data_IF_835453434525
#
_entry.id   IF_835453434525
#
_cell.length_a   1.000
_cell.length_b   1.000
_cell.length_c   1.000
_cell.angle_alpha   90.00
_cell.angle_beta   90.00
_cell.angle_gamma   90.00
#
_symmetry.space_group_name_H-M   'P 1'
#
loop_
_entity.id
_entity.type
_entity.pdbx_description
1 polymer ?
#
# COMPACT_ATOMS: atom_id res chain seq x y z
N UNK A 1 -4.27 -1.71 -3.48
CA UNK A 1 -4.92 -2.33 -4.98
C UNK A 1 -6.10 -1.60 -4.59
N UNK A 2 -6.87 -1.30 -6.31
CA UNK A 2 -8.58 -1.07 -6.43
C UNK A 2 -9.24 -2.07 -6.44
N UNK A 3 -10.89 -1.91 -6.07
CA UNK A 3 -11.51 -3.42 -5.79
C UNK A 3 -11.69 -2.98 -7.88
N UNK A 4 -12.57 -4.31 -8.24
CA UNK A 4 -13.24 -4.22 -9.22
C UNK A 4 -14.32 -3.31 -9.41
N UNK A 5 -14.36 -2.71 -8.53
CA UNK A 5 -15.26 -1.28 -9.02
C UNK A 5 -14.32 0.33 -8.87
N UNK A 6 -13.40 0.11 -8.67
CA UNK A 6 -12.19 1.37 -8.96
C UNK A 6 -12.15 1.85 -7.33
N UNK A 7 -11.98 1.11 -6.48
CA UNK A 7 -12.41 1.67 -5.01
C UNK A 7 -10.79 1.16 -4.38
N UNK A 8 -10.43 1.80 -3.31
CA UNK A 8 -9.05 1.71 -2.55
C UNK A 8 -9.51 0.31 -1.78
N UNK A 9 -8.78 -0.74 -2.06
CA UNK A 9 -9.10 -2.15 -1.06
C UNK A 9 -7.96 -2.66 -0.60
N UNK A 10 -7.03 -1.53 -0.32
CA UNK A 10 -5.84 -1.91 0.65
C UNK A 10 -5.19 -1.10 1.50
N UNK A 11 -4.66 -0.78 2.58
CA UNK A 11 -4.40 0.07 2.98
C UNK A 11 -2.22 -0.28 4.29
N UNK A 12 -1.44 0.70 3.90
CA UNK A 12 -0.68 0.27 5.00
C UNK A 12 -0.33 1.38 5.35
N UNK A 13 0.73 1.66 6.30
CA UNK A 13 1.39 2.28 6.95
C UNK A 13 2.91 2.91 6.36
N UNK A 14 2.89 4.22 6.07
CA UNK A 14 4.43 4.58 5.36
C UNK A 14 5.27 4.51 6.48
N UNK A 15 6.31 4.22 5.92
CA UNK A 15 7.54 4.01 6.93
C UNK A 15 8.90 4.61 6.70
N UNK A 16 8.45 5.37 5.60
CA UNK A 16 9.81 6.13 4.69
C UNK A 16 9.95 5.38 4.11
N UNK A 17 11.49 6.35 3.28
CA UNK A 17 12.15 5.53 2.25
C UNK A 17 11.01 4.60 1.04
N UNK A 18 10.58 4.82 0.65
CA UNK A 18 9.46 4.60 -0.19
C UNK A 18 8.83 3.23 -0.04
N UNK A 19 9.13 2.68 1.54
CA UNK A 19 8.12 1.92 1.76
C UNK A 19 7.23 1.96 3.03
N UNK A 20 6.52 1.08 2.92
CA UNK A 20 5.35 0.92 3.80
C UNK A 20 5.33 -0.63 4.86
N UNK A 21 4.90 -0.20 5.80
CA UNK A 21 4.33 -2.15 6.55
C UNK A 21 3.03 -2.09 6.62
N UNK A 22 2.60 -3.29 5.92
CA UNK A 22 1.01 -3.67 5.45
C UNK A 22 0.51 -5.11 5.51
N UNK A 23 0.02 -5.75 5.90
CA UNK A 23 -0.71 -6.72 5.70
C UNK A 23 -1.49 -7.50 4.59
N UNK A 24 -0.46 -8.48 3.61
CA UNK A 24 -1.01 -9.22 2.47
C UNK A 24 -1.14 -10.38 3.04
N UNK A 25 -1.31 -11.34 1.83
CA UNK A 25 -2.25 -12.45 1.88
C UNK A 25 -0.90 -13.46 2.50
N UNK A 26 0.19 -13.13 2.41
CA UNK A 26 1.65 -13.76 2.97
C UNK A 26 2.09 -13.31 4.22
N UNK A 27 1.04 -12.46 4.85
CA UNK A 27 1.19 -11.68 6.32
C UNK A 27 1.70 -10.42 6.18
N UNK A 28 2.34 -10.39 7.73
CA UNK A 28 2.59 -8.86 7.81
C UNK A 28 4.16 -8.35 7.16
N UNK A 29 4.20 -7.66 6.61
CA UNK A 29 5.35 -7.36 5.68
C UNK A 29 5.96 -6.14 5.64
N UNK A 30 7.17 -5.90 5.18
CA UNK A 30 8.00 -4.67 4.43
C UNK A 30 7.67 -4.42 3.13
N UNK A 31 6.66 -3.70 2.38
CA UNK A 31 6.27 -3.47 1.20
C UNK A 31 7.10 -2.15 0.20
N UNK A 32 7.51 -2.13 -0.78
CA UNK A 32 8.08 -1.09 -1.31
C UNK A 32 7.22 -0.79 -2.24
N UNK A 33 7.01 1.00 -2.41
CA UNK A 33 5.82 1.42 -2.89
C UNK A 33 6.10 2.22 -4.46
N UNK A 34 7.20 2.33 -4.25
CA UNK A 34 8.43 2.71 -5.59
C UNK A 34 8.78 1.93 -6.87
N UNK A 35 8.40 0.88 -6.45
CA UNK A 35 9.01 -0.79 -7.10
C UNK A 35 8.10 -1.73 -7.46
N UNK A 36 7.92 -2.97 -8.11
CA UNK A 36 7.16 -4.16 -8.34
C UNK A 36 5.58 -3.50 -8.13
N UNK A 37 4.84 -4.59 -7.53
CA UNK A 37 3.37 -4.67 -7.51
C UNK A 37 2.77 -3.07 -7.22
N UNK A 38 3.36 -2.68 -5.93
CA UNK A 38 2.59 -1.44 -5.18
C UNK A 38 3.10 -0.13 -5.96
N UNK A 39 4.48 0.00 -6.89
CA UNK A 39 4.31 1.30 -7.83
C UNK A 39 2.69 1.50 -8.83
N UNK A 40 2.41 0.38 -9.18
CA UNK A 40 1.02 0.86 -9.81
C UNK A 40 -0.02 0.76 -9.39
N UNK A 41 -0.09 0.23 -7.97
CA UNK A 41 -0.87 0.10 -7.18
C UNK A 41 -1.33 1.28 -6.34
N UNK A 42 -0.92 2.07 -5.58
CA UNK A 42 -0.21 3.35 -5.05
C UNK A 42 -1.89 4.24 -5.49
N UNK A 43 -2.49 4.65 -4.76
CA UNK A 43 -3.81 5.58 -4.42
C UNK A 43 -3.88 6.63 -4.14
N UNK A 44 -2.53 7.04 -3.12
CA UNK A 44 -2.06 8.20 -2.58
C UNK A 44 -1.63 7.92 -0.77
N UNK A 45 -1.95 9.04 -0.30
CA UNK A 45 -1.53 9.23 1.10
C UNK A 45 -2.33 10.04 1.91
N UNK A 46 -2.70 9.36 3.31
CA UNK A 46 -3.80 10.09 4.16
C UNK A 46 -3.38 9.73 5.79
N UNK A 47 -3.37 10.70 6.38
CA UNK A 47 -3.23 10.69 8.24
C UNK A 47 -4.83 10.75 8.49
N UNK A 48 -3.95 10.50 9.89
CA UNK A 48 -5.44 10.25 11.14
C UNK A 48 -5.32 11.96 11.58
N UNK A 49 -6.81 12.40 11.88
CA UNK A 49 -7.06 13.67 12.62
C UNK A 49 -7.49 13.19 13.58
#
# INVERSE_FOLDING_TARGET
GTDSQGGMTHVGIYIGNGRMLDSEDSGIKYSDITSGYWKNHLGGFATAN
#
